data_IF_883627920683
#
_entry.id   IF_883627920683
#
_cell.length_a   1.000
_cell.length_b   1.000
_cell.length_c   1.000
_cell.angle_alpha   90.00
_cell.angle_beta   90.00
_cell.angle_gamma   90.00
#
_symmetry.space_group_name_H-M   'P 1'
#
loop_
_entity.id
_entity.type
_entity.pdbx_description
1 polymer ?
2 non-polymer ?
3 non-polymer ?
4 non-polymer ?
5 water ?
#
# COMPACT_ATOMS: atom_id res chain seq x y z
N UNK A 2 5.71 -14.18 -35.70
CA UNK A 2 5.50 -13.74 -34.31
C UNK A 2 4.57 -12.54 -34.33
N UNK A 3 4.03 -12.23 -33.14
CA UNK A 3 3.07 -11.18 -32.97
C UNK A 3 3.10 -10.69 -31.53
N UNK A 4 2.73 -9.42 -31.37
CA UNK A 4 2.62 -8.84 -30.03
C UNK A 4 1.37 -9.37 -29.32
N UNK A 5 1.56 -10.00 -28.17
CA UNK A 5 0.46 -10.54 -27.36
C UNK A 5 0.00 -9.58 -26.27
N UNK A 6 0.93 -8.76 -25.76
CA UNK A 6 0.62 -7.76 -24.76
C UNK A 6 1.66 -6.64 -24.93
N UNK A 7 1.23 -5.42 -24.60
CA UNK A 7 2.17 -4.29 -24.63
C UNK A 7 1.60 -3.21 -23.77
N UNK A 8 2.51 -2.53 -23.05
CA UNK A 8 2.17 -1.28 -22.38
C UNK A 8 3.46 -0.47 -22.24
N UNK A 9 3.31 0.84 -22.16
CA UNK A 9 4.51 1.69 -22.08
C UNK A 9 4.06 2.99 -21.43
N UNK A 10 5.04 3.73 -20.88
CA UNK A 10 4.74 5.03 -20.31
C UNK A 10 5.92 5.55 -19.50
N UNK A 11 5.53 6.36 -18.48
CA UNK A 11 6.56 7.03 -17.68
C UNK A 11 6.41 6.56 -16.22
N UNK A 12 7.54 6.12 -15.66
CA UNK A 12 7.64 5.68 -14.28
C UNK A 12 8.45 6.68 -13.45
N UNK A 13 8.29 6.61 -12.15
CA UNK A 13 9.14 7.35 -11.18
C UNK A 13 9.00 8.85 -11.37
N UNK A 14 7.77 9.33 -11.60
CA UNK A 14 7.47 10.75 -11.71
C UNK A 14 7.15 11.30 -10.34
N UNK A 15 8.09 12.06 -9.79
CA UNK A 15 7.90 12.69 -8.47
C UNK A 15 7.07 13.96 -8.60
N UNK A 16 6.10 14.15 -7.74
CA UNK A 16 5.19 15.30 -7.79
C UNK A 16 4.93 15.82 -6.39
N UNK A 17 5.06 17.15 -6.22
CA UNK A 17 4.66 17.84 -5.01
C UNK A 17 3.55 18.83 -5.35
N UNK A 18 2.61 19.01 -4.43
CA UNK A 18 1.60 20.08 -4.54
C UNK A 18 1.38 20.73 -3.18
N UNK A 19 1.21 22.06 -3.17
CA UNK A 19 0.88 22.82 -1.98
C UNK A 19 -0.46 23.49 -2.16
N UNK A 20 -1.24 23.55 -1.08
CA UNK A 20 -2.43 24.34 -0.91
C UNK A 20 -2.18 25.42 0.12
N UNK A 21 -2.48 26.65 -0.22
CA UNK A 21 -2.29 27.80 0.65
C UNK A 21 -3.62 28.44 1.00
N UNK A 22 -4.00 28.53 2.25
CA UNK A 22 -5.17 29.26 2.69
C UNK A 22 -4.77 30.71 2.95
N UNK A 23 -5.16 31.65 2.10
CA UNK A 23 -4.61 32.99 2.41
C UNK A 23 -5.36 33.73 3.51
N UNK A 24 -6.52 33.24 3.95
CA UNK A 24 -7.21 33.90 5.06
C UNK A 24 -6.67 33.45 6.41
N UNK A 25 -6.23 32.19 6.48
CA UNK A 25 -5.70 31.70 7.74
C UNK A 25 -4.18 31.56 7.67
N UNK A 26 -3.58 31.51 6.52
CA UNK A 26 -2.13 31.38 6.35
C UNK A 26 -1.60 29.97 6.38
N UNK A 27 -2.50 29.05 6.62
CA UNK A 27 -2.24 27.62 6.78
C UNK A 27 -1.99 27.03 5.42
N UNK A 28 -0.85 26.35 5.32
CA UNK A 28 -0.46 25.65 4.08
C UNK A 28 -0.52 24.15 4.30
N UNK A 29 -0.82 23.37 3.27
CA UNK A 29 -0.87 21.93 3.37
C UNK A 29 -0.15 21.35 2.17
N UNK A 30 0.70 20.35 2.37
CA UNK A 30 1.51 19.79 1.26
C UNK A 30 1.15 18.33 1.02
N UNK A 31 1.35 17.92 -0.24
CA UNK A 31 1.12 16.58 -0.75
C UNK A 31 2.34 16.20 -1.61
N UNK A 32 2.86 14.97 -1.45
CA UNK A 32 3.94 14.50 -2.31
C UNK A 32 3.71 13.04 -2.68
N UNK A 33 3.96 12.74 -3.96
CA UNK A 33 3.71 11.41 -4.50
C UNK A 33 4.79 11.04 -5.52
N UNK A 34 4.84 9.77 -5.84
CA UNK A 34 5.53 9.25 -7.01
C UNK A 34 4.53 8.53 -7.89
N UNK A 35 4.52 8.85 -9.19
CA UNK A 35 3.47 8.39 -10.11
C UNK A 35 4.11 7.60 -11.24
N UNK A 36 3.38 6.54 -11.64
CA UNK A 36 3.68 5.80 -12.86
C UNK A 36 2.37 5.71 -13.70
N UNK A 37 2.49 6.00 -15.00
CA UNK A 37 1.38 5.83 -15.92
C UNK A 37 1.86 4.99 -17.10
N UNK A 38 1.22 3.84 -17.33
CA UNK A 38 1.48 3.00 -18.48
C UNK A 38 0.18 2.87 -19.31
N UNK A 39 0.30 3.04 -20.62
CA UNK A 39 -0.81 3.00 -21.56
C UNK A 39 -0.80 1.74 -22.39
N UNK A 40 -2.03 1.33 -22.77
CA UNK A 40 -2.28 0.21 -23.67
C UNK A 40 -3.22 0.69 -24.78
N UNK A 41 -3.12 0.04 -25.95
CA UNK A 41 -4.11 0.32 -27.00
C UNK A 41 -3.57 -0.21 -28.31
N UNK A 42 -3.94 0.51 -29.36
CA UNK A 42 -3.57 0.08 -30.72
C UNK A 42 -2.16 0.56 -31.05
N UNK A 43 -1.21 -0.01 -30.33
CA UNK A 43 0.18 0.43 -30.36
C UNK A 43 1.12 -0.61 -30.93
N UNK A 44 0.63 -1.75 -31.35
CA UNK A 44 1.50 -2.85 -31.75
C UNK A 44 2.44 -2.47 -32.89
N UNK A 45 2.03 -1.61 -33.83
CA UNK A 45 2.91 -1.29 -34.96
C UNK A 45 4.11 -0.47 -34.56
N UNK A 46 4.13 0.12 -33.35
CA UNK A 46 5.37 0.78 -32.88
C UNK A 46 6.45 -0.27 -32.66
N UNK A 47 6.04 -1.47 -32.28
CA UNK A 47 6.93 -2.60 -32.04
C UNK A 47 7.30 -3.32 -33.32
N UNK A 48 6.31 -3.57 -34.19
CA UNK A 48 6.56 -4.46 -35.32
C UNK A 48 6.97 -3.74 -36.59
N UNK A 49 6.68 -2.46 -36.74
CA UNK A 49 6.87 -1.76 -38.05
C UNK A 49 7.57 -0.42 -37.85
N UNK A 50 8.15 -0.17 -36.65
CA UNK A 50 8.83 1.10 -36.43
C UNK A 50 7.88 2.28 -36.68
N UNK A 51 6.61 2.12 -36.35
CA UNK A 51 5.60 3.17 -36.55
C UNK A 51 5.40 3.95 -35.27
N UNK A 52 6.12 5.08 -35.11
CA UNK A 52 6.01 5.84 -33.88
C UNK A 52 4.77 6.75 -33.84
N UNK A 53 3.98 6.81 -34.94
CA UNK A 53 2.80 7.69 -34.93
C UNK A 53 1.77 7.36 -33.84
N UNK A 54 1.78 6.10 -33.40
CA UNK A 54 0.86 5.62 -32.39
C UNK A 54 1.34 5.86 -30.97
N UNK A 55 2.57 6.39 -30.86
CA UNK A 55 3.15 6.60 -29.52
C UNK A 55 2.90 8.02 -29.03
N UNK A 56 2.17 8.11 -27.93
CA UNK A 56 2.09 9.33 -27.07
C UNK A 56 3.43 9.28 -26.33
N UNK A 57 4.35 10.20 -26.58
CA UNK A 57 5.69 10.09 -26.00
C UNK A 57 5.63 10.02 -24.48
N UNK A 58 6.55 9.23 -23.92
CA UNK A 58 6.53 9.14 -22.45
C UNK A 58 6.79 10.51 -21.83
N UNK A 59 7.58 11.37 -22.49
CA UNK A 59 7.77 12.73 -21.99
C UNK A 59 6.46 13.50 -21.89
N UNK A 60 5.59 13.28 -22.89
CA UNK A 60 4.26 13.92 -22.90
C UNK A 60 3.35 13.40 -21.79
N UNK A 61 3.46 12.08 -21.51
CA UNK A 61 2.75 11.49 -20.35
C UNK A 61 3.21 12.20 -19.08
N UNK A 62 4.52 12.39 -18.91
CA UNK A 62 5.06 13.13 -17.76
C UNK A 62 4.44 14.52 -17.69
N UNK A 63 4.46 15.26 -18.81
CA UNK A 63 3.83 16.61 -18.78
C UNK A 63 2.39 16.58 -18.31
N UNK A 64 1.69 15.56 -18.82
CA UNK A 64 0.25 15.41 -18.48
C UNK A 64 0.01 15.18 -17.01
N UNK A 65 0.91 14.39 -16.36
CA UNK A 65 0.79 14.20 -14.91
C UNK A 65 0.84 15.55 -14.18
N UNK A 66 1.85 16.39 -14.53
CA UNK A 66 1.95 17.66 -13.85
C UNK A 66 0.77 18.59 -14.12
N UNK A 67 0.32 18.62 -15.39
CA UNK A 67 -0.84 19.47 -15.72
C UNK A 67 -2.08 19.02 -14.97
N UNK A 68 -2.27 17.70 -14.90
CA UNK A 68 -3.46 17.16 -14.21
C UNK A 68 -3.39 17.53 -12.73
N UNK A 69 -2.21 17.46 -12.10
CA UNK A 69 -2.09 17.85 -10.70
C UNK A 69 -2.35 19.34 -10.50
N UNK A 70 -1.97 20.16 -11.50
CA UNK A 70 -2.25 21.61 -11.35
C UNK A 70 -3.75 21.92 -11.38
N UNK A 71 -4.49 21.15 -12.21
CA UNK A 71 -5.89 21.51 -12.50
C UNK A 71 -6.88 20.73 -11.67
N UNK A 72 -6.48 19.82 -10.82
CA UNK A 72 -7.38 18.90 -10.14
C UNK A 72 -6.88 18.62 -8.75
N UNK A 73 -7.76 18.14 -7.89
CA UNK A 73 -7.28 17.69 -6.57
C UNK A 73 -6.35 16.51 -6.71
N UNK A 74 -5.31 16.46 -5.87
CA UNK A 74 -4.42 15.30 -5.84
C UNK A 74 -4.81 14.35 -4.70
N UNK A 75 -5.83 14.72 -3.90
CA UNK A 75 -6.29 13.88 -2.82
C UNK A 75 -7.81 13.73 -2.92
N UNK A 76 -8.37 12.59 -2.57
CA UNK A 76 -7.63 11.36 -2.27
C UNK A 76 -6.95 10.79 -3.52
N UNK A 77 -5.91 9.99 -3.35
CA UNK A 77 -5.16 9.48 -4.53
C UNK A 77 -6.00 8.61 -5.45
N UNK A 78 -7.02 7.98 -4.90
CA UNK A 78 -7.96 7.17 -5.73
C UNK A 78 -8.64 8.06 -6.77
N UNK A 79 -8.99 9.28 -6.34
CA UNK A 79 -9.63 10.25 -7.23
C UNK A 79 -8.64 10.76 -8.26
N UNK A 80 -7.47 11.21 -7.82
CA UNK A 80 -6.46 11.74 -8.75
C UNK A 80 -6.09 10.71 -9.80
N UNK A 81 -5.87 9.45 -9.38
CA UNK A 81 -5.50 8.43 -10.35
C UNK A 81 -6.61 8.14 -11.37
N UNK A 82 -7.86 8.22 -10.89
CA UNK A 82 -9.03 8.03 -11.78
C UNK A 82 -9.16 9.15 -12.80
N UNK A 83 -8.92 10.41 -12.35
CA UNK A 83 -8.95 11.56 -13.23
C UNK A 83 -7.88 11.39 -14.29
N UNK A 84 -6.64 11.06 -13.87
CA UNK A 84 -5.49 10.97 -14.74
C UNK A 84 -5.68 9.85 -15.75
N UNK A 85 -6.13 8.67 -15.34
CA UNK A 85 -6.28 7.57 -16.26
C UNK A 85 -7.44 7.83 -17.25
N UNK A 86 -8.52 8.41 -16.76
CA UNK A 86 -9.67 8.73 -17.62
C UNK A 86 -9.21 9.66 -18.75
N UNK A 87 -8.35 10.66 -18.39
CA UNK A 87 -7.86 11.59 -19.38
C UNK A 87 -7.29 10.87 -20.59
N UNK A 88 -6.41 9.86 -20.39
CA UNK A 88 -5.73 9.27 -21.52
C UNK A 88 -6.70 8.51 -22.46
N UNK A 89 -7.64 7.79 -21.86
CA UNK A 89 -8.55 7.03 -22.72
C UNK A 89 -9.55 7.95 -23.38
N UNK A 90 -9.90 9.11 -22.82
CA UNK A 90 -10.78 10.05 -23.50
C UNK A 90 -10.05 10.90 -24.52
N UNK A 91 -8.82 11.30 -24.23
CA UNK A 91 -8.09 12.20 -25.14
C UNK A 91 -7.65 11.49 -26.40
N UNK A 92 -7.22 10.23 -26.33
CA UNK A 92 -6.58 9.50 -27.41
C UNK A 92 -7.47 8.35 -27.86
N UNK A 93 -8.05 8.43 -29.05
CA UNK A 93 -9.00 7.40 -29.51
C UNK A 93 -8.41 6.01 -29.46
N UNK A 94 -7.13 5.90 -29.79
CA UNK A 94 -6.49 4.60 -29.95
C UNK A 94 -5.88 4.02 -28.67
N UNK A 95 -5.93 4.79 -27.59
CA UNK A 95 -5.53 4.32 -26.26
C UNK A 95 -6.77 3.81 -25.52
N UNK A 96 -6.70 2.57 -25.06
CA UNK A 96 -7.88 1.88 -24.54
C UNK A 96 -7.72 1.48 -23.09
N UNK A 97 -6.54 1.65 -22.47
CA UNK A 97 -6.39 1.44 -21.03
C UNK A 97 -5.26 2.33 -20.54
N UNK A 98 -5.43 2.75 -19.30
CA UNK A 98 -4.39 3.50 -18.58
C UNK A 98 -4.25 2.94 -17.20
N UNK A 99 -3.03 2.61 -16.83
CA UNK A 99 -2.68 1.96 -15.58
C UNK A 99 -1.89 2.96 -14.76
N UNK A 100 -2.47 3.43 -13.68
CA UNK A 100 -1.89 4.52 -12.89
C UNK A 100 -1.55 3.99 -11.50
N UNK A 101 -0.28 4.07 -11.13
CA UNK A 101 0.17 3.70 -9.80
C UNK A 101 0.67 4.96 -9.09
N UNK A 102 0.23 5.14 -7.86
CA UNK A 102 0.63 6.29 -7.08
C UNK A 102 1.08 5.82 -5.71
N UNK A 103 2.26 6.31 -5.30
CA UNK A 103 2.80 6.16 -3.97
C UNK A 103 2.71 7.54 -3.30
N UNK A 104 2.00 7.67 -2.16
CA UNK A 104 1.87 8.92 -1.41
C UNK A 104 2.84 8.87 -0.24
N UNK A 105 3.65 9.91 -0.11
CA UNK A 105 4.68 10.06 0.90
C UNK A 105 4.13 10.91 2.06
N UNK A 106 4.53 10.60 3.31
CA UNK A 106 3.99 11.34 4.46
C UNK A 106 4.71 12.65 4.70
N UNK A 107 3.91 13.69 4.84
CA UNK A 107 4.33 15.02 5.32
C UNK A 107 3.33 15.46 6.39
N UNK A 108 3.64 15.15 7.64
CA UNK A 108 2.76 15.41 8.77
C UNK A 108 3.06 16.76 9.38
N UNK A 109 2.05 17.56 9.62
CA UNK A 109 2.25 18.91 10.16
C UNK A 109 2.99 18.85 11.49
N UNK A 110 3.99 19.69 11.69
CA UNK A 110 4.70 19.76 12.95
C UNK A 110 3.89 20.50 14.03
N UNK A 111 4.01 19.99 15.24
CA UNK A 111 3.54 20.69 16.42
C UNK A 111 4.73 21.33 17.13
N UNK A 112 4.59 22.64 17.30
CA UNK A 112 5.65 23.44 17.88
C UNK A 112 5.06 24.11 19.13
N UNK A 113 5.69 23.85 20.26
CA UNK A 113 5.19 24.30 21.55
C UNK A 113 3.69 24.03 21.69
N UNK A 114 3.28 22.84 21.28
CA UNK A 114 1.91 22.44 21.48
C UNK A 114 0.86 22.98 20.53
N UNK A 115 1.30 23.70 19.51
CA UNK A 115 0.37 24.25 18.52
C UNK A 115 0.77 23.79 17.12
N UNK A 116 -0.17 23.35 16.29
CA UNK A 116 0.15 23.03 14.89
C UNK A 116 0.76 24.18 14.11
N UNK A 117 1.87 23.92 13.42
CA UNK A 117 2.54 24.95 12.66
C UNK A 117 1.91 25.13 11.28
N UNK A 118 1.74 26.38 10.83
CA UNK A 118 1.08 26.59 9.56
C UNK A 118 1.75 26.09 8.30
N UNK A 119 3.02 25.82 8.24
CA UNK A 119 3.77 25.48 7.05
C UNK A 119 5.05 24.68 7.19
N UNK A 120 5.15 23.88 8.25
CA UNK A 120 6.30 23.02 8.48
C UNK A 120 5.85 21.60 8.76
N UNK A 121 6.57 20.65 8.16
CA UNK A 121 6.16 19.26 8.10
C UNK A 121 7.32 18.32 8.36
N UNK A 122 6.97 17.13 8.85
CA UNK A 122 7.95 16.07 9.11
C UNK A 122 7.57 14.78 8.39
N UNK A 123 8.57 14.08 7.87
CA UNK A 123 8.38 12.72 7.33
C UNK A 123 8.34 11.79 8.54
N UNK A 124 7.19 11.57 9.11
CA UNK A 124 7.09 10.57 10.20
C UNK A 124 7.00 9.15 9.51
N UNK A 125 8.06 8.58 9.10
CA UNK A 125 8.02 7.20 8.62
C UNK A 125 7.87 7.12 7.16
N UNK A 126 8.44 6.01 6.73
CA UNK A 126 8.41 5.62 5.36
C UNK A 126 7.15 4.85 5.05
N UNK A 127 6.19 4.75 5.97
CA UNK A 127 4.91 4.16 5.59
C UNK A 127 4.32 4.97 4.43
N UNK A 128 3.75 4.24 3.46
CA UNK A 128 3.17 4.81 2.27
C UNK A 128 1.67 4.51 2.25
N UNK A 129 0.92 5.37 1.57
CA UNK A 129 -0.45 5.11 1.14
C UNK A 129 -0.39 5.04 -0.39
N UNK A 130 -0.93 3.98 -0.97
CA UNK A 130 -0.77 3.75 -2.40
C UNK A 130 -2.15 3.52 -3.05
N UNK A 131 -2.14 3.70 -4.36
CA UNK A 131 -3.27 3.24 -5.19
C UNK A 131 -2.71 2.67 -6.49
N UNK A 132 -3.47 1.70 -7.01
CA UNK A 132 -3.35 1.19 -8.37
C UNK A 132 -4.73 1.39 -9.01
N UNK A 133 -4.79 2.21 -10.03
CA UNK A 133 -6.01 2.57 -10.74
C UNK A 133 -5.91 2.11 -12.18
N UNK A 134 -6.75 1.15 -12.56
CA UNK A 134 -6.74 0.64 -13.94
C UNK A 134 -8.04 1.15 -14.60
N UNK A 135 -7.84 2.03 -15.55
CA UNK A 135 -8.97 2.64 -16.29
C UNK A 135 -8.99 1.94 -17.64
N UNK A 136 -10.06 1.18 -17.89
CA UNK A 136 -10.14 0.32 -19.06
C UNK A 136 -11.40 0.67 -19.85
N UNK A 137 -11.20 1.14 -21.09
CA UNK A 137 -12.31 1.62 -21.89
C UNK A 137 -13.30 0.48 -22.07
N UNK A 138 -14.55 0.81 -21.79
CA UNK A 138 -15.62 -0.18 -21.93
C UNK A 138 -15.77 -1.03 -20.68
N UNK A 139 -14.84 -0.96 -19.74
CA UNK A 139 -14.87 -1.82 -18.54
C UNK A 139 -14.90 -1.06 -17.22
N UNK A 140 -14.69 0.23 -17.17
CA UNK A 140 -14.78 1.05 -15.98
C UNK A 140 -13.39 1.27 -15.36
N UNK A 141 -13.45 1.43 -14.04
CA UNK A 141 -12.24 1.80 -13.26
C UNK A 141 -12.13 0.82 -12.11
N UNK A 142 -11.01 0.12 -12.06
CA UNK A 142 -10.69 -0.86 -11.04
C UNK A 142 -9.60 -0.24 -10.11
N UNK A 143 -9.94 -0.10 -8.84
CA UNK A 143 -9.07 0.54 -7.87
C UNK A 143 -8.70 -0.41 -6.77
N UNK A 144 -7.38 -0.53 -6.53
CA UNK A 144 -6.82 -1.16 -5.37
C UNK A 144 -6.11 -0.08 -4.53
N UNK A 145 -6.46 0.01 -3.26
CA UNK A 145 -5.87 0.94 -2.34
C UNK A 145 -5.02 0.18 -1.34
N UNK A 146 -3.95 0.79 -0.84
CA UNK A 146 -3.15 0.04 0.12
C UNK A 146 -2.41 0.98 1.05
N UNK A 147 -1.99 0.40 2.16
CA UNK A 147 -0.96 0.98 3.03
C UNK A 147 0.18 -0.03 3.00
N UNK A 148 1.42 0.48 3.06
CA UNK A 148 2.60 -0.37 3.02
C UNK A 148 3.71 0.25 3.84
N UNK A 149 4.69 -0.56 4.25
CA UNK A 149 5.78 -0.01 5.02
C UNK A 149 5.40 0.41 6.41
N UNK A 150 4.33 -0.13 6.98
CA UNK A 150 3.93 0.12 8.37
C UNK A 150 4.62 -0.93 9.24
N UNK A 151 5.71 -0.55 9.86
CA UNK A 151 6.60 -1.48 10.57
C UNK A 151 6.29 -1.45 12.08
N UNK A 152 5.98 -2.61 12.61
CA UNK A 152 5.49 -2.74 13.98
C UNK A 152 6.21 -3.93 14.64
N UNK A 153 6.16 -3.92 15.98
CA UNK A 153 6.72 -4.96 16.80
C UNK A 153 5.90 -5.06 18.08
N UNK A 154 5.61 -6.31 18.49
CA UNK A 154 5.11 -6.53 19.85
C UNK A 154 6.06 -7.51 20.51
N UNK A 155 6.24 -7.26 21.81
CA UNK A 155 7.31 -7.92 22.58
C UNK A 155 6.82 -9.19 23.30
N UNK A 156 5.52 -9.41 23.31
CA UNK A 156 4.89 -10.60 23.89
C UNK A 156 3.52 -10.72 23.26
N UNK A 157 2.71 -11.69 23.73
CA UNK A 157 1.37 -11.95 23.20
C UNK A 157 1.39 -12.28 21.71
N UNK A 158 2.40 -13.10 21.38
CA UNK A 158 2.50 -13.81 20.12
C UNK A 158 2.97 -15.22 20.47
N UNK A 159 2.33 -16.22 19.84
CA UNK A 159 2.61 -17.61 20.04
C UNK A 159 2.75 -18.33 18.68
N UNK A 160 3.39 -19.50 18.66
CA UNK A 160 3.39 -20.35 17.46
C UNK A 160 3.73 -21.77 17.87
N UNK A 161 2.65 -22.56 18.01
CA UNK A 161 2.74 -23.96 18.39
C UNK A 161 1.69 -24.76 17.62
N UNK A 162 1.80 -26.07 17.63
CA UNK A 162 0.81 -26.90 17.01
C UNK A 162 0.97 -27.06 15.51
N UNK A 163 2.11 -26.65 14.93
CA UNK A 163 2.39 -26.80 13.50
C UNK A 163 2.85 -28.23 13.18
N UNK A 164 2.83 -28.58 11.91
CA UNK A 164 3.21 -29.92 11.45
C UNK A 164 4.67 -30.18 11.80
N UNK A 165 4.95 -31.38 12.33
CA UNK A 165 6.28 -31.82 12.66
C UNK A 165 6.60 -33.13 11.95
N UNK A 166 7.66 -33.18 11.17
CA UNK A 166 8.22 -34.36 10.49
C UNK A 166 9.74 -34.30 10.40
N UNK A 167 10.33 -35.10 9.52
CA UNK A 167 11.80 -35.25 9.46
C UNK A 167 12.48 -34.01 8.90
N UNK A 168 11.75 -32.99 8.44
CA UNK A 168 12.33 -31.73 8.00
C UNK A 168 12.24 -30.65 9.09
N UNK A 169 11.66 -30.94 10.25
CA UNK A 169 11.31 -29.94 11.24
C UNK A 169 12.33 -29.88 12.39
N UNK A 170 12.87 -28.68 12.63
CA UNK A 170 13.70 -28.43 13.79
C UNK A 170 13.12 -27.35 14.69
N UNK A 171 12.18 -26.54 14.23
CA UNK A 171 11.69 -25.40 14.99
C UNK A 171 10.98 -25.81 16.27
N UNK A 172 11.36 -25.20 17.39
CA UNK A 172 10.68 -25.44 18.65
C UNK A 172 9.35 -24.70 18.74
N UNK A 173 8.33 -25.33 19.29
CA UNK A 173 7.12 -24.62 19.67
C UNK A 173 7.36 -23.50 20.65
N UNK A 174 6.58 -22.43 20.58
CA UNK A 174 6.70 -21.35 21.55
C UNK A 174 5.32 -20.79 21.94
N UNK A 175 5.22 -20.44 23.22
CA UNK A 175 4.05 -19.79 23.80
C UNK A 175 4.29 -18.32 24.11
N UNK A 176 5.43 -17.76 23.73
CA UNK A 176 5.72 -16.34 23.97
C UNK A 176 6.91 -15.97 23.12
N UNK A 177 6.67 -15.22 22.03
CA UNK A 177 7.73 -14.78 21.13
C UNK A 177 7.47 -13.34 20.76
N UNK A 178 8.49 -12.73 20.16
CA UNK A 178 8.35 -11.45 19.50
C UNK A 178 7.64 -11.63 18.14
N UNK A 179 6.83 -10.68 17.79
CA UNK A 179 6.30 -10.65 16.43
C UNK A 179 6.53 -9.26 15.86
N UNK A 180 7.21 -9.20 14.72
CA UNK A 180 7.44 -7.94 14.02
C UNK A 180 7.23 -8.15 12.52
N UNK A 181 6.63 -7.13 11.91
CA UNK A 181 6.32 -7.23 10.47
C UNK A 181 6.34 -5.83 9.88
N UNK A 182 6.30 -5.82 8.55
CA UNK A 182 6.10 -4.63 7.70
C UNK A 182 4.72 -4.85 7.05
N UNK A 183 3.70 -4.09 7.44
CA UNK A 183 2.35 -4.36 6.96
C UNK A 183 2.18 -3.84 5.52
N UNK A 184 1.75 -4.72 4.61
CA UNK A 184 1.26 -4.38 3.29
C UNK A 184 -0.20 -4.87 3.26
N UNK A 185 -1.13 -3.96 3.26
CA UNK A 185 -2.59 -4.26 3.27
C UNK A 185 -3.24 -3.57 2.09
N UNK A 186 -4.00 -4.34 1.30
CA UNK A 186 -4.64 -3.81 0.10
C UNK A 186 -6.13 -4.09 0.14
N UNK A 187 -6.94 -3.11 -0.20
CA UNK A 187 -8.39 -3.30 -0.31
C UNK A 187 -8.77 -3.01 -1.75
N UNK A 188 -9.53 -3.94 -2.32
CA UNK A 188 -10.01 -3.91 -3.69
C UNK A 188 -11.45 -3.41 -3.75
N UNK A 189 -11.69 -2.27 -4.38
CA UNK A 189 -13.03 -1.67 -4.48
C UNK A 189 -13.84 -2.41 -5.52
N UNK A 190 -15.16 -2.38 -5.29
CA UNK A 190 -16.10 -2.71 -6.37
C UNK A 190 -15.69 -1.94 -7.61
N UNK A 191 -15.88 -2.56 -8.79
CA UNK A 191 -15.69 -1.86 -10.03
C UNK A 191 -16.55 -0.62 -10.07
N UNK A 192 -15.96 0.47 -10.51
CA UNK A 192 -16.70 1.71 -10.73
C UNK A 192 -16.97 1.88 -12.21
N UNK A 193 -18.12 2.44 -12.57
CA UNK A 193 -18.44 2.50 -14.01
C UNK A 193 -17.64 3.55 -14.76
N UNK A 194 -17.07 4.50 -14.02
CA UNK A 194 -16.38 5.64 -14.58
C UNK A 194 -16.08 6.65 -13.51
N UNK A 195 -15.58 7.78 -13.99
CA UNK A 195 -15.15 8.81 -13.06
C UNK A 195 -16.29 9.38 -12.24
N UNK A 196 -17.52 9.52 -12.79
CA UNK A 196 -18.62 10.04 -11.97
C UNK A 196 -18.88 9.19 -10.73
N UNK A 197 -18.83 7.86 -10.94
CA UNK A 197 -19.11 6.99 -9.77
C UNK A 197 -17.97 7.08 -8.73
N UNK A 198 -16.72 7.19 -9.20
CA UNK A 198 -15.61 7.39 -8.28
C UNK A 198 -15.84 8.67 -7.46
N UNK A 199 -16.23 9.77 -8.10
CA UNK A 199 -16.46 11.04 -7.43
C UNK A 199 -17.58 10.89 -6.39
N UNK A 200 -18.59 10.07 -6.70
CA UNK A 200 -19.71 9.93 -5.78
C UNK A 200 -19.30 9.29 -4.46
N UNK A 201 -18.19 8.57 -4.44
CA UNK A 201 -17.75 7.87 -3.24
C UNK A 201 -16.52 8.49 -2.59
N UNK A 202 -16.15 9.71 -2.99
CA UNK A 202 -14.90 10.29 -2.53
C UNK A 202 -14.71 10.27 -1.01
N UNK A 203 -15.65 10.60 -0.15
CA UNK A 203 -15.35 10.57 1.29
C UNK A 203 -14.99 9.19 1.79
N UNK A 204 -15.44 8.16 1.12
CA UNK A 204 -15.12 6.81 1.56
C UNK A 204 -13.66 6.43 1.43
N UNK A 205 -12.91 7.10 0.55
CA UNK A 205 -11.50 6.66 0.36
C UNK A 205 -10.64 6.96 1.60
N UNK A 206 -10.63 8.23 2.07
CA UNK A 206 -9.85 8.52 3.28
C UNK A 206 -10.40 7.80 4.51
N UNK A 207 -11.74 7.66 4.58
CA UNK A 207 -12.35 6.99 5.72
C UNK A 207 -11.93 5.54 5.81
N UNK A 208 -11.84 4.89 4.64
CA UNK A 208 -11.52 3.47 4.60
C UNK A 208 -10.03 3.22 4.84
N UNK A 209 -9.18 4.09 4.34
CA UNK A 209 -7.75 4.04 4.66
C UNK A 209 -7.59 4.15 6.18
N UNK A 210 -8.27 5.15 6.79
CA UNK A 210 -8.18 5.33 8.25
C UNK A 210 -8.68 4.12 9.01
N UNK A 211 -9.79 3.54 8.57
CA UNK A 211 -10.29 2.33 9.21
C UNK A 211 -9.31 1.18 9.08
N UNK A 212 -8.71 1.01 7.90
CA UNK A 212 -7.78 -0.11 7.69
C UNK A 212 -6.60 0.04 8.60
N UNK A 213 -6.07 1.25 8.68
CA UNK A 213 -4.90 1.52 9.55
C UNK A 213 -5.25 1.28 11.03
N UNK A 214 -6.41 1.78 11.48
CA UNK A 214 -6.81 1.65 12.88
C UNK A 214 -7.07 0.19 13.23
N UNK A 215 -7.76 -0.54 12.35
CA UNK A 215 -7.99 -1.95 12.58
C UNK A 215 -6.68 -2.73 12.63
N UNK A 216 -5.78 -2.41 11.70
CA UNK A 216 -4.46 -3.12 11.68
C UNK A 216 -3.74 -2.97 12.99
N UNK A 217 -3.64 -1.71 13.45
CA UNK A 217 -2.85 -1.43 14.65
C UNK A 217 -3.55 -1.99 15.90
N UNK A 218 -4.87 -1.79 16.04
CA UNK A 218 -5.55 -2.28 17.24
C UNK A 218 -5.53 -3.79 17.29
N UNK A 219 -5.75 -4.46 16.17
CA UNK A 219 -5.75 -5.91 16.16
C UNK A 219 -4.35 -6.45 16.42
N UNK A 220 -3.33 -5.87 15.79
CA UNK A 220 -1.96 -6.31 16.08
C UNK A 220 -1.67 -6.19 17.58
N UNK A 221 -2.02 -5.04 18.17
CA UNK A 221 -1.71 -4.78 19.55
C UNK A 221 -2.49 -5.62 20.53
N UNK A 222 -3.74 -5.93 20.21
CA UNK A 222 -4.61 -6.57 21.19
C UNK A 222 -4.79 -8.07 20.96
N UNK A 223 -4.50 -8.62 19.78
CA UNK A 223 -4.68 -10.07 19.57
C UNK A 223 -3.54 -10.83 20.22
N UNK A 224 -3.89 -11.80 21.06
CA UNK A 224 -2.89 -12.73 21.58
C UNK A 224 -2.73 -13.77 20.50
N UNK A 225 -1.76 -13.53 19.65
CA UNK A 225 -1.74 -14.10 18.33
C UNK A 225 -1.35 -15.58 18.27
N UNK A 226 -2.14 -16.42 17.63
CA UNK A 226 -1.86 -17.82 17.43
C UNK A 226 -0.90 -18.08 16.25
N UNK A 227 -0.78 -17.12 15.35
CA UNK A 227 0.04 -17.16 14.14
C UNK A 227 -0.17 -15.87 13.40
N UNK A 228 0.72 -15.56 12.49
CA UNK A 228 0.53 -14.42 11.58
C UNK A 228 -0.76 -14.63 10.76
N UNK A 229 -0.95 -15.85 10.29
CA UNK A 229 -2.13 -16.23 9.53
C UNK A 229 -3.42 -15.83 10.25
N UNK A 230 -3.66 -16.15 11.51
CA UNK A 230 -4.83 -16.00 12.32
C UNK A 230 -5.04 -14.53 12.59
N UNK A 231 -3.96 -13.81 12.88
CA UNK A 231 -4.11 -12.41 13.21
C UNK A 231 -4.46 -11.60 11.97
N UNK A 232 -3.80 -11.87 10.83
CA UNK A 232 -4.09 -11.11 9.62
C UNK A 232 -5.52 -11.34 9.16
N UNK A 233 -6.06 -12.55 9.34
CA UNK A 233 -7.44 -12.81 8.93
C UNK A 233 -8.40 -11.94 9.75
N UNK A 234 -8.15 -11.82 11.08
CA UNK A 234 -9.04 -10.96 11.90
C UNK A 234 -9.05 -9.54 11.43
N UNK A 235 -7.89 -9.02 11.00
CA UNK A 235 -7.83 -7.66 10.47
C UNK A 235 -8.72 -7.54 9.24
N UNK A 236 -8.52 -8.49 8.31
CA UNK A 236 -9.22 -8.41 7.03
C UNK A 236 -10.73 -8.48 7.24
N UNK A 237 -11.18 -9.37 8.13
CA UNK A 237 -12.63 -9.54 8.30
C UNK A 237 -13.24 -8.27 8.90
N UNK A 238 -12.54 -7.58 9.80
CA UNK A 238 -13.11 -6.37 10.37
C UNK A 238 -13.19 -5.24 9.35
N UNK A 239 -12.19 -5.15 8.47
CA UNK A 239 -12.22 -4.10 7.44
C UNK A 239 -13.39 -4.36 6.49
N UNK A 240 -13.58 -5.61 6.09
CA UNK A 240 -14.72 -5.91 5.20
C UNK A 240 -16.03 -5.57 5.85
N UNK A 241 -16.17 -5.79 7.16
CA UNK A 241 -17.40 -5.53 7.88
C UNK A 241 -17.71 -4.05 7.98
N UNK A 242 -16.71 -3.19 7.83
CA UNK A 242 -16.88 -1.75 8.00
C UNK A 242 -16.95 -0.97 6.70
N UNK A 243 -16.79 -1.59 5.55
CA UNK A 243 -16.95 -0.91 4.26
C UNK A 243 -17.56 -1.83 3.21
N UNK A 244 -18.84 -1.66 2.96
CA UNK A 244 -19.55 -2.51 2.04
C UNK A 244 -19.03 -2.37 0.63
N UNK A 245 -18.40 -1.26 0.24
CA UNK A 245 -17.99 -1.07 -1.14
C UNK A 245 -16.64 -1.72 -1.49
N UNK A 246 -15.98 -2.34 -0.55
CA UNK A 246 -14.77 -3.17 -0.88
C UNK A 246 -15.21 -4.61 -1.02
N UNK A 247 -14.57 -5.27 -1.98
CA UNK A 247 -14.83 -6.68 -2.24
C UNK A 247 -13.88 -7.63 -1.59
N UNK A 248 -12.59 -7.27 -1.51
CA UNK A 248 -11.57 -8.14 -0.89
C UNK A 248 -10.57 -7.25 -0.13
N UNK A 249 -9.94 -7.89 0.83
CA UNK A 249 -8.81 -7.33 1.58
C UNK A 249 -7.66 -8.36 1.51
N UNK A 250 -6.47 -7.90 1.14
CA UNK A 250 -5.29 -8.75 1.01
C UNK A 250 -4.23 -8.23 1.97
N UNK A 251 -3.58 -9.12 2.69
CA UNK A 251 -2.40 -8.79 3.48
C UNK A 251 -1.23 -9.61 2.95
N UNK A 252 -0.06 -8.98 2.98
CA UNK A 252 1.23 -9.64 2.74
C UNK A 252 2.17 -9.22 3.88
N UNK A 253 2.56 -10.17 4.72
CA UNK A 253 3.26 -9.87 5.95
C UNK A 253 4.51 -10.72 6.04
N UNK A 254 5.69 -10.10 6.09
CA UNK A 254 6.89 -10.87 6.49
C UNK A 254 6.86 -11.12 7.98
N UNK A 255 7.45 -12.26 8.36
CA UNK A 255 7.71 -12.56 9.76
C UNK A 255 9.21 -12.28 9.95
N UNK A 256 9.47 -11.10 10.54
CA UNK A 256 10.87 -10.58 10.65
C UNK A 256 11.39 -11.16 11.97
N UNK A 257 12.16 -12.24 11.86
CA UNK A 257 12.45 -13.06 13.05
C UNK A 257 13.44 -12.39 14.00
N UNK A 258 13.19 -12.53 15.30
CA UNK A 258 14.10 -12.12 16.37
C UNK A 258 14.47 -13.40 17.12
N UNK A 259 15.72 -13.83 17.02
CA UNK A 259 16.14 -15.10 17.60
C UNK A 259 16.67 -14.91 19.02
N UNK A 260 16.26 -15.84 19.89
CA UNK A 260 16.89 -15.93 21.21
C UNK A 260 18.39 -16.21 21.03
N UNK A 261 19.16 -15.79 22.02
CA UNK A 261 20.61 -15.99 22.05
C UNK A 261 20.99 -16.74 23.33
N UNK A 262 21.38 -17.99 23.18
CA UNK A 262 21.82 -18.82 24.29
C UNK A 262 23.21 -18.33 24.74
N UNK A 263 23.30 -17.81 25.96
CA UNK A 263 24.55 -17.33 26.52
C UNK A 263 25.03 -18.21 27.65
N UNK A 264 24.44 -19.39 27.83
CA UNK A 264 24.75 -20.17 29.04
C UNK A 264 26.16 -20.75 28.97
N UNK A 265 26.80 -20.80 27.81
CA UNK A 265 28.21 -21.15 27.65
C UNK A 265 29.13 -20.12 28.28
N UNK A 266 28.63 -18.93 28.61
CA UNK A 266 29.39 -17.85 29.24
C UNK A 266 28.91 -17.63 30.66
N UNK A 267 29.66 -18.15 31.63
CA UNK A 267 29.41 -17.94 33.05
C UNK A 267 27.98 -18.37 33.43
N UNK A 268 27.36 -19.28 32.69
CA UNK A 268 26.01 -19.73 33.03
C UNK A 268 24.92 -18.68 32.83
N UNK A 269 25.21 -17.64 32.04
CA UNK A 269 24.21 -16.59 31.86
C UNK A 269 22.92 -17.14 31.26
N UNK A 270 21.81 -16.72 31.82
CA UNK A 270 20.48 -17.18 31.44
C UNK A 270 19.74 -16.10 30.62
N UNK A 271 19.58 -16.44 29.34
CA UNK A 271 18.97 -15.51 28.40
C UNK A 271 17.97 -16.17 27.46
N UNK A 272 17.41 -17.28 27.88
CA UNK A 272 16.40 -17.98 27.06
C UNK A 272 15.13 -18.14 27.90
N UNK A 273 14.06 -18.44 27.18
CA UNK A 273 12.79 -18.69 27.86
C UNK A 273 12.37 -17.48 28.68
N UNK A 274 11.94 -17.68 29.93
CA UNK A 274 11.45 -16.59 30.76
C UNK A 274 12.55 -15.57 31.01
N UNK A 275 13.80 -15.99 30.84
CA UNK A 275 14.93 -15.10 31.10
C UNK A 275 15.39 -14.34 29.86
N UNK A 276 14.72 -14.52 28.73
CA UNK A 276 15.16 -13.93 27.47
C UNK A 276 15.00 -12.40 27.52
N UNK A 277 16.10 -11.69 27.37
CA UNK A 277 16.17 -10.25 27.40
C UNK A 277 16.80 -9.71 26.12
N UNK A 278 17.90 -10.30 25.68
CA UNK A 278 18.67 -9.83 24.50
C UNK A 278 18.47 -10.81 23.36
N UNK A 279 18.09 -10.31 22.20
CA UNK A 279 17.78 -11.09 20.99
C UNK A 279 18.61 -10.61 19.82
N UNK A 280 18.76 -11.49 18.82
CA UNK A 280 19.43 -11.21 17.56
C UNK A 280 18.39 -11.04 16.47
N UNK A 281 18.08 -9.81 16.06
CA UNK A 281 17.22 -9.61 14.89
C UNK A 281 17.88 -10.21 13.67
N UNK A 282 17.10 -10.97 12.89
CA UNK A 282 17.60 -11.62 11.68
C UNK A 282 17.17 -10.86 10.41
N UNK A 283 18.11 -10.45 9.58
CA UNK A 283 17.78 -9.75 8.37
C UNK A 283 17.17 -10.65 7.30
N UNK A 284 17.68 -11.85 7.18
CA UNK A 284 17.18 -12.87 6.24
C UNK A 284 17.57 -14.21 6.78
N UNK A 285 16.88 -15.29 6.40
CA UNK A 285 15.62 -15.30 5.62
C UNK A 285 14.49 -14.76 6.48
N UNK A 286 13.28 -14.72 5.88
CA UNK A 286 12.10 -14.30 6.61
C UNK A 286 10.89 -15.10 6.15
N UNK A 287 9.99 -15.42 7.09
CA UNK A 287 8.70 -15.96 6.66
C UNK A 287 7.97 -14.91 5.85
N UNK A 288 7.07 -15.35 4.98
CA UNK A 288 6.24 -14.48 4.18
C UNK A 288 4.85 -15.14 4.12
N UNK A 289 3.88 -14.39 4.61
CA UNK A 289 2.51 -14.93 4.79
C UNK A 289 1.55 -14.01 4.06
N UNK A 290 0.71 -14.64 3.20
CA UNK A 290 -0.22 -13.88 2.36
C UNK A 290 -1.63 -14.45 2.47
N UNK A 291 -2.63 -13.56 2.39
CA UNK A 291 -4.04 -13.98 2.40
C UNK A 291 -4.83 -12.95 1.60
N UNK A 292 -5.84 -13.37 0.87
CA UNK A 292 -6.89 -12.56 0.28
C UNK A 292 -8.22 -13.04 0.85
N UNK A 293 -8.93 -12.12 1.50
CA UNK A 293 -10.19 -12.42 2.18
C UNK A 293 -11.32 -11.70 1.43
N UNK A 294 -12.41 -12.43 1.17
CA UNK A 294 -13.60 -11.88 0.51
C UNK A 294 -14.82 -12.27 1.33
N UNK A 295 -15.98 -11.94 0.77
CA UNK A 295 -17.22 -12.18 1.54
C UNK A 295 -17.79 -13.52 1.12
N UNK A 296 -18.48 -14.19 2.03
CA UNK A 296 -19.05 -15.47 1.60
C UNK A 296 -20.36 -15.24 0.83
#
# INVERSE_FOLDING_TARGET
XSAVKAARYGKDNVRVYKVHKDEKTGVQTVYEMTVCVLLEGEIETSYTKADNSVIVATDSIKNTIYITAKQNPVTPPELFGSILGTHFIEKYNHIHAAHVNIVCHRWTRMDIDGKPHPHSFIRDSEEKRNVQVDVVEGKGIDIKSSLSGLTVLKSTNSQFWGFLRDEYTTLKETWDRILSTDVDATWQWKNFSGLQEVRSHVPKFDATWATAREVTLKTFAEDNSASVQATMYKMAEQILARQQLIETVEYSLPNKHYFEIDLSWHKGLQNTGKNAEVFAPQSDPNGLIKCTVGRS
#
